data_IF_405561816897
#
_entry.id   IF_405561816897
#
_cell.length_a   1.000
_cell.length_b   1.000
_cell.length_c   1.000
_cell.angle_alpha   90.00
_cell.angle_beta   90.00
_cell.angle_gamma   90.00
#
_symmetry.space_group_name_H-M   'P 1'
#
loop_
_entity.id
_entity.type
_entity.pdbx_description
1 polymer ?
#
# COMPACT_ATOMS: atom_id res chain seq x y z
N UNK A 1 -31.32 -16.06 86.44
CA UNK A 1 -32.37 -14.82 85.83
C UNK A 1 -31.16 -14.11 85.09
N UNK A 2 -32.42 -14.09 83.79
CA UNK A 2 -32.53 -13.32 82.67
C UNK A 2 -31.40 -13.26 81.60
N UNK A 3 -31.31 -13.46 80.24
CA UNK A 3 -32.24 -13.56 78.98
C UNK A 3 -31.60 -14.44 77.99
N UNK A 4 -32.27 -14.90 77.61
CA UNK A 4 -32.29 -15.37 75.83
C UNK A 4 -32.05 -14.38 74.96
N UNK A 5 -31.11 -14.54 74.18
CA UNK A 5 -31.45 -13.78 73.20
C UNK A 5 -31.58 -14.74 71.97
N UNK A 6 -32.61 -14.27 71.16
CA UNK A 6 -32.81 -14.94 69.92
C UNK A 6 -32.08 -14.73 68.72
N UNK A 7 -31.14 -15.75 67.67
CA UNK A 7 -30.49 -15.28 66.76
C UNK A 7 -31.11 -15.43 65.63
N UNK A 8 -31.86 -14.14 65.01
CA UNK A 8 -32.09 -14.11 63.49
C UNK A 8 -31.19 -14.78 62.76
N UNK A 9 -31.88 -15.46 62.10
CA UNK A 9 -30.59 -16.42 60.85
C UNK A 9 -30.99 -15.81 59.22
N UNK A 10 -30.11 -15.21 58.96
CA UNK A 10 -30.02 -14.08 57.60
C UNK A 10 -29.83 -14.92 56.60
N UNK A 11 -30.21 -16.01 55.89
CA UNK A 11 -30.02 -16.52 54.90
C UNK A 11 -28.87 -15.68 54.13
N UNK A 12 -27.91 -15.96 54.36
CA UNK A 12 -26.69 -15.62 53.24
C UNK A 12 -26.84 -16.78 52.29
N UNK A 13 -27.06 -16.40 50.88
CA UNK A 13 -27.14 -17.12 50.19
C UNK A 13 -25.38 -16.99 49.43
N UNK A 14 -24.99 -18.73 49.85
CA UNK A 14 -23.69 -19.29 49.40
C UNK A 14 -23.58 -18.48 48.15
N UNK A 15 -22.87 -17.28 48.04
CA UNK A 15 -22.37 -16.86 46.73
C UNK A 15 -20.64 -18.07 46.25
N UNK A 16 -21.21 -18.46 45.80
CA UNK A 16 -19.70 -19.70 44.83
C UNK A 16 -18.72 -18.54 44.40
N UNK A 17 -17.69 -18.67 44.61
CA UNK A 17 -16.20 -17.72 44.47
C UNK A 17 -16.59 -17.93 42.91
N UNK A 18 -17.15 -16.88 41.96
CA UNK A 18 -17.15 -17.15 40.46
C UNK A 18 -15.59 -17.78 40.13
N UNK A 19 -14.91 -18.79 39.49
CA UNK A 19 -14.06 -19.01 38.90
C UNK A 19 -13.42 -18.54 37.66
N UNK A 20 -12.85 -17.36 37.78
CA UNK A 20 -12.45 -16.72 36.22
C UNK A 20 -11.51 -17.29 35.56
N UNK A 21 -12.36 -17.88 34.36
CA UNK A 21 -12.05 -18.50 33.04
C UNK A 21 -10.95 -18.11 32.80
N UNK A 22 -9.90 -19.36 32.34
CA UNK A 22 -8.42 -18.62 31.65
C UNK A 22 -8.57 -18.95 30.17
N UNK A 23 -7.92 -17.28 29.83
CA UNK A 23 -8.14 -17.30 28.46
C UNK A 23 -7.24 -17.72 27.07
N UNK A 24 -6.65 -18.44 27.85
CA UNK A 24 -5.73 -20.09 26.94
C UNK A 24 -4.88 -19.00 25.80
N UNK A 25 -4.54 -17.96 26.06
CA UNK A 25 -3.53 -16.27 24.98
C UNK A 25 -2.19 -17.66 25.53
N UNK A 26 -1.36 -17.69 24.12
CA UNK A 26 -0.01 -18.14 23.64
C UNK A 26 0.74 -16.99 24.55
N UNK A 27 1.77 -17.56 25.09
CA UNK A 27 3.04 -16.60 25.01
C UNK A 27 3.33 -15.86 23.87
N UNK A 28 4.34 -14.68 24.30
CA UNK A 28 4.66 -14.07 23.59
C UNK A 28 5.37 -14.71 22.83
N UNK A 29 5.70 -14.23 21.44
CA UNK A 29 6.53 -14.76 20.78
C UNK A 29 8.04 -14.10 20.71
N UNK A 30 8.12 -13.25 21.58
CA UNK A 30 9.36 -11.83 21.82
C UNK A 30 9.78 -12.41 23.00
N UNK A 31 11.28 -13.11 23.04
CA UNK A 31 11.67 -12.87 25.03
C UNK A 31 12.28 -11.95 24.88
N UNK A 32 12.37 -11.54 26.36
CA UNK A 32 12.78 -10.13 26.82
C UNK A 32 13.88 -9.71 26.72
N UNK A 33 14.95 -11.02 26.67
CA UNK A 33 16.15 -10.93 26.49
C UNK A 33 16.79 -10.82 25.30
N UNK A 34 16.10 -11.59 24.18
CA UNK A 34 16.12 -11.14 23.08
C UNK A 34 15.92 -9.69 22.64
N UNK A 35 14.73 -8.93 23.01
CA UNK A 35 14.65 -7.41 22.78
C UNK A 35 15.72 -6.51 23.44
N UNK A 36 16.08 -7.00 24.62
CA UNK A 36 17.52 -6.55 25.10
C UNK A 36 18.51 -7.02 24.49
N UNK A 37 18.48 -7.45 23.55
CA UNK A 37 19.81 -7.81 23.10
C UNK A 37 20.04 -6.94 21.29
N UNK A 38 18.72 -6.33 21.32
CA UNK A 38 18.45 -5.70 19.68
C UNK A 38 19.51 -4.71 19.58
N UNK A 39 20.32 -4.61 18.77
CA UNK A 39 21.66 -3.21 18.48
C UNK A 39 21.53 -3.43 17.13
N UNK A 40 21.62 -2.18 16.54
CA UNK A 40 21.83 -1.90 15.46
C UNK A 40 23.28 -1.10 14.69
N UNK A 41 23.99 -1.41 13.73
CA UNK A 41 25.69 -0.85 13.47
C UNK A 41 24.76 -0.19 12.50
N UNK A 42 23.31 0.52 12.46
CA UNK A 42 22.98 1.67 11.61
C UNK A 42 23.26 3.23 12.34
N UNK A 43 24.15 3.55 12.75
CA UNK A 43 23.96 4.84 13.80
C UNK A 43 23.92 5.81 12.88
N UNK A 44 23.28 6.85 13.17
CA UNK A 44 23.32 8.16 12.42
C UNK A 44 25.12 9.01 12.48
N UNK A 45 25.64 8.48 13.68
CA UNK A 45 27.06 9.11 13.91
C UNK A 45 27.88 8.54 12.60
N UNK A 46 27.35 7.38 12.43
CA UNK A 46 28.19 6.60 11.11
C UNK A 46 27.74 6.78 10.03
N UNK A 47 26.52 6.94 9.86
CA UNK A 47 26.22 6.99 8.19
C UNK A 47 25.06 8.19 8.00
N UNK A 48 25.04 8.93 8.66
CA UNK A 48 24.48 10.33 8.84
C UNK A 48 25.08 11.48 7.52
N UNK A 49 26.56 11.34 7.51
CA UNK A 49 26.87 11.96 5.96
C UNK A 49 26.69 11.38 4.55
N UNK A 50 26.44 10.31 4.48
CA UNK A 50 26.19 9.20 3.34
C UNK A 50 25.13 9.75 3.22
N UNK A 51 23.96 9.49 4.09
CA UNK A 51 22.10 9.63 3.96
C UNK A 51 22.06 10.58 3.77
N UNK A 52 22.36 12.52 4.13
CA UNK A 52 22.45 13.53 3.63
C UNK A 52 22.76 13.79 2.40
N UNK A 53 24.04 13.03 1.85
CA UNK A 53 24.51 13.12 0.62
C UNK A 53 23.57 12.38 -0.92
N UNK A 54 22.77 11.18 -0.09
CA UNK A 54 22.00 10.49 -0.99
C UNK A 54 20.87 11.36 -1.10
N UNK A 55 19.97 12.09 0.05
CA UNK A 55 19.05 12.80 -0.02
C UNK A 55 19.01 13.62 -0.82
N UNK A 56 20.39 14.41 -0.93
CA UNK A 56 20.76 15.74 -1.71
C UNK A 56 20.35 15.12 -3.15
N UNK A 57 21.23 13.82 -3.89
CA UNK A 57 20.61 13.79 -5.04
C UNK A 57 19.14 12.87 -5.04
N UNK A 58 18.65 12.53 -4.27
CA UNK A 58 17.41 12.35 -4.74
C UNK A 58 16.74 13.50 -4.89
N UNK A 59 16.77 14.64 -4.34
CA UNK A 59 16.27 15.55 -4.39
C UNK A 59 16.31 16.41 -5.91
N UNK A 60 17.50 15.92 -6.30
CA UNK A 60 18.18 16.66 -7.54
C UNK A 60 17.21 16.07 -8.83
N UNK A 61 17.30 14.48 -8.42
CA UNK A 61 16.23 13.41 -9.69
C UNK A 61 14.57 13.97 -9.95
N UNK A 62 14.56 14.25 -8.71
CA UNK A 62 13.30 15.26 -8.55
C UNK A 62 12.94 16.28 -9.44
N UNK A 63 13.48 16.68 -8.96
CA UNK A 63 13.77 18.62 -9.46
C UNK A 63 14.25 18.53 -11.20
N UNK A 64 15.34 18.07 -11.89
CA UNK A 64 15.83 17.88 -12.87
C UNK A 64 14.65 17.22 -14.22
N UNK A 65 14.22 16.34 -13.70
CA UNK A 65 13.42 15.31 -14.67
C UNK A 65 11.82 16.00 -14.80
N UNK A 66 11.68 16.19 -16.08
CA UNK A 66 10.64 17.51 -16.30
C UNK A 66 9.56 16.37 -17.56
N UNK A 67 9.96 14.97 -17.82
CA UNK A 67 9.14 13.84 -18.73
C UNK A 67 8.56 13.57 -17.13
N UNK A 68 7.14 13.40 -17.76
CA UNK A 68 6.09 12.62 -16.71
C UNK A 68 5.99 10.95 -16.40
N UNK A 69 6.38 10.90 -17.17
CA UNK A 69 6.85 9.13 -17.54
C UNK A 69 7.87 9.02 -16.10
N UNK A 70 8.97 9.39 -16.20
CA UNK A 70 10.12 9.48 -15.53
C UNK A 70 9.90 9.66 -13.95
N UNK A 71 9.34 10.48 -13.88
CA UNK A 71 8.60 11.47 -12.90
C UNK A 71 7.84 10.71 -12.04
N UNK A 72 7.27 9.71 -12.33
CA UNK A 72 6.41 8.95 -11.85
C UNK A 72 6.59 7.52 -11.52
N UNK A 73 7.64 7.00 -12.29
CA UNK A 73 8.54 6.00 -12.08
C UNK A 73 9.57 6.19 -10.97
N UNK A 74 10.10 7.34 -10.68
CA UNK A 74 11.29 7.97 -9.71
C UNK A 74 10.16 7.82 -8.81
N UNK A 75 8.97 8.60 -8.47
CA UNK A 75 8.22 9.01 -7.36
C UNK A 75 7.63 7.66 -6.82
N UNK A 76 7.17 6.77 -7.44
CA UNK A 76 6.83 5.26 -7.52
C UNK A 76 8.10 4.28 -6.35
N UNK A 77 9.17 4.09 -7.57
CA UNK A 77 10.55 3.85 -6.56
C UNK A 77 10.37 4.18 -5.11
N UNK A 78 10.75 5.02 -4.69
CA UNK A 78 10.93 5.98 -3.62
C UNK A 78 9.52 5.40 -2.92
N UNK A 79 8.20 5.34 -3.10
CA UNK A 79 7.61 4.59 -2.30
C UNK A 79 7.74 3.45 -1.66
N UNK A 80 7.65 2.84 -3.10
CA UNK A 80 8.10 1.45 -2.93
C UNK A 80 9.58 1.02 -2.01
N UNK A 81 10.25 2.10 -1.93
CA UNK A 81 11.84 1.76 -1.10
C UNK A 81 11.20 2.45 0.04
N UNK A 82 10.07 2.79 0.57
CA UNK A 82 9.99 2.82 1.62
C UNK A 82 10.79 4.56 2.19
N UNK A 83 11.08 5.04 1.17
CA UNK A 83 11.97 6.49 1.61
C UNK A 83 11.20 7.95 1.12
N UNK A 84 10.42 7.66 0.62
CA UNK A 84 9.19 8.70 -0.07
C UNK A 84 8.86 9.89 0.85
N UNK A 85 9.12 9.28 2.00
CA UNK A 85 8.70 10.29 3.28
C UNK A 85 9.91 11.35 3.73
N UNK A 86 10.47 11.34 2.88
CA UNK A 86 12.14 12.25 3.37
C UNK A 86 11.56 13.68 2.05
N UNK A 87 10.91 13.27 1.51
CA UNK A 87 10.51 14.14 -0.05
C UNK A 87 9.38 14.58 -0.35
N UNK A 88 8.31 14.71 0.86
CA UNK A 88 6.72 15.22 0.81
C UNK A 88 6.93 16.41 -0.06
N UNK A 89 7.40 17.38 0.04
CA UNK A 89 7.34 18.49 -0.31
C UNK A 89 7.71 18.13 -1.79
N UNK A 90 8.76 17.99 -2.68
CA UNK A 90 9.50 17.94 -3.70
C UNK A 90 8.47 16.66 -4.72
N UNK A 91 7.69 15.52 -3.88
CA UNK A 91 6.86 14.74 -4.48
C UNK A 91 5.67 15.71 -5.17
N UNK A 92 5.54 16.63 -3.96
CA UNK A 92 4.08 17.69 -4.44
C UNK A 92 4.53 18.43 -5.30
N UNK A 93 5.34 19.37 -5.36
CA UNK A 93 6.00 20.09 -6.31
C UNK A 93 5.98 19.14 -7.88
N UNK A 94 6.78 18.09 -7.83
CA UNK A 94 6.79 17.47 -9.03
C UNK A 94 5.84 16.95 -9.70
N UNK A 95 4.28 16.24 -8.82
CA UNK A 95 2.99 15.79 -9.25
C UNK A 95 2.76 17.24 -9.88
N UNK A 96 2.49 18.31 -9.25
CA UNK A 96 1.89 19.65 -9.85
C UNK A 96 2.83 20.31 -10.63
N UNK A 97 3.79 20.03 -11.39
CA UNK A 97 4.17 20.12 -12.69
C UNK A 97 3.90 18.90 -13.64
N UNK A 98 3.71 17.91 -13.34
CA UNK A 98 3.21 16.45 -13.92
C UNK A 98 1.71 16.71 -14.12
N UNK A 99 0.91 17.58 -14.07
CA UNK A 99 -0.35 17.71 -13.89
C UNK A 99 -0.43 18.93 -14.84
N UNK A 100 0.01 19.99 -14.36
CA UNK A 100 0.71 21.27 -15.72
C UNK A 100 0.97 21.47 -16.96
N UNK A 101 2.05 20.25 -17.09
CA UNK A 101 2.41 19.79 -18.43
C UNK A 101 1.51 19.51 -19.24
N UNK A 102 -0.06 18.66 -19.08
CA UNK A 102 -1.06 18.24 -19.40
C UNK A 102 -0.36 16.85 -20.98
N UNK A 103 0.29 16.32 -20.15
CA UNK A 103 0.97 15.54 -20.82
C UNK A 103 0.05 14.72 -21.96
N UNK A 104 0.12 14.14 -22.66
CA UNK A 104 0.14 13.41 -23.97
C UNK A 104 0.48 12.33 -23.30
N UNK A 105 -0.10 11.73 -22.28
CA UNK A 105 0.12 10.17 -22.04
C UNK A 105 -0.10 9.62 -22.88
N UNK A 106 0.09 8.08 -23.86
CA UNK A 106 -0.31 7.58 -24.71
C UNK A 106 0.09 6.14 -24.02
N UNK A 107 0.51 5.20 -23.37
CA UNK A 107 0.41 4.20 -22.79
C UNK A 107 0.09 3.84 -21.37
N UNK A 108 -0.61 2.80 -21.70
CA UNK A 108 -1.27 2.52 -20.23
C UNK A 108 -0.45 1.93 -18.92
N UNK A 109 0.61 1.85 -18.77
CA UNK A 109 1.34 2.04 -18.06
C UNK A 109 1.96 3.35 -17.06
N UNK A 110 1.73 3.94 -17.87
CA UNK A 110 2.31 5.47 -17.35
C UNK A 110 0.77 6.45 -16.93
N UNK A 111 -0.52 5.84 -17.62
CA UNK A 111 -1.75 6.42 -17.40
C UNK A 111 -1.83 5.70 -16.03
N UNK A 112 -1.81 4.26 -15.77
CA UNK A 112 -2.08 4.19 -14.42
C UNK A 112 -1.35 4.35 -13.78
N UNK A 113 0.33 4.36 -13.60
CA UNK A 113 0.90 4.62 -12.36
C UNK A 113 0.17 6.70 -12.14
N UNK A 114 -0.12 7.12 -13.00
CA UNK A 114 -0.42 8.36 -12.89
C UNK A 114 -1.56 8.68 -11.90
N UNK A 115 -2.74 7.83 -12.72
CA UNK A 115 -3.97 8.11 -11.56
C UNK A 115 -3.83 7.16 -10.26
N UNK A 116 -2.89 6.09 -10.13
CA UNK A 116 -2.36 5.87 -8.84
C UNK A 116 -2.18 6.67 -7.79
N UNK A 117 -0.86 7.76 -8.12
CA UNK A 117 0.17 8.23 -7.21
C UNK A 117 -0.53 9.62 -7.00
N UNK A 118 -1.66 9.90 -8.44
CA UNK A 118 -2.63 11.14 -7.81
C UNK A 118 -3.43 10.92 -6.93
N UNK A 119 -4.37 9.94 -7.34
CA UNK A 119 -5.13 9.41 -6.24
C UNK A 119 -4.44 9.25 -4.54
N UNK A 120 -3.48 8.32 -4.68
CA UNK A 120 -2.74 8.23 -2.82
C UNK A 120 -1.92 9.19 -2.57
N UNK A 121 -1.87 11.10 -3.60
CA UNK A 121 -1.62 12.17 -2.97
C UNK A 121 -2.76 12.87 -2.56
N UNK A 122 -3.90 12.82 -2.95
CA UNK A 122 -5.06 13.03 -2.65
C UNK A 122 -5.51 14.12 -3.96
N UNK A 123 -4.53 14.20 -5.06
CA UNK A 123 -4.74 15.01 -6.26
C UNK A 123 -6.41 14.31 -6.99
N UNK A 124 -7.28 15.41 -7.71
CA UNK A 124 -8.47 14.71 -8.34
C UNK A 124 -7.72 14.44 -9.66
N UNK A 125 -8.28 13.44 -9.82
CA UNK A 125 -8.34 12.60 -11.37
C UNK A 125 -9.41 12.01 -11.84
N UNK A 126 -10.02 11.90 -12.89
CA UNK A 126 -11.18 10.85 -13.80
C UNK A 126 -10.76 10.23 -13.55
N UNK A 127 -11.06 8.74 -13.95
CA UNK A 127 -10.92 7.49 -14.38
C UNK A 127 -11.10 7.58 -16.52
N UNK A 128 -11.57 8.64 -16.68
CA UNK A 128 -11.76 8.89 -18.07
C UNK A 128 -10.19 8.68 -18.91
N UNK A 129 -9.32 9.03 -18.15
CA UNK A 129 -8.36 9.29 -18.63
C UNK A 129 -7.74 7.21 -19.52
N UNK A 130 -8.49 6.28 -19.28
CA UNK A 130 -8.68 5.26 -19.56
C UNK A 130 -9.37 5.15 -20.64
N UNK A 131 -10.39 5.95 -21.24
CA UNK A 131 -11.38 5.90 -22.01
C UNK A 131 -10.65 5.07 -23.52
N UNK A 132 -9.55 5.89 -23.42
CA UNK A 132 -8.64 5.38 -24.73
C UNK A 132 -7.86 4.55 -25.03
N UNK A 133 -8.07 3.49 -24.06
CA UNK A 133 -7.35 2.22 -23.93
C UNK A 133 -8.78 1.13 -24.39
N UNK A 134 -10.02 1.72 -24.31
CA UNK A 134 -11.59 0.86 -24.52
C UNK A 134 -11.81 0.64 -25.64
N UNK A 135 -12.75 -0.28 -26.31
CA UNK A 135 -13.29 -0.28 -27.15
C UNK A 135 -14.62 -0.14 -27.04
N UNK A 136 -15.51 0.22 -28.82
CA UNK A 136 -16.98 0.68 -28.27
C UNK A 136 -17.90 0.05 -27.60
N UNK A 137 -17.61 -1.56 -27.23
CA UNK A 137 -18.02 -2.18 -26.19
C UNK A 137 -17.96 -1.48 -24.52
N UNK A 138 -17.08 -0.95 -24.39
CA UNK A 138 -16.45 -0.53 -23.21
C UNK A 138 -15.93 -1.18 -22.34
N UNK A 139 -15.12 -2.19 -22.87
CA UNK A 139 -13.96 -2.97 -22.75
C UNK A 139 -12.56 -2.43 -22.64
N UNK A 140 -11.83 -2.92 -21.97
CA UNK A 140 -10.52 -2.74 -22.70
C UNK A 140 -10.70 -3.52 -23.43
N UNK A 141 -9.01 -2.58 -24.63
CA UNK A 141 -8.47 -3.62 -25.83
C UNK A 141 -8.20 -4.97 -25.40
N UNK A 142 -8.11 -6.03 -25.74
CA UNK A 142 -7.36 -7.30 -25.99
C UNK A 142 -5.97 -7.08 -26.24
N UNK A 143 -5.56 -6.30 -27.54
CA UNK A 143 -4.77 -6.25 -27.63
C UNK A 143 -3.43 -5.61 -26.03
N UNK A 144 -4.01 -5.03 -25.59
CA UNK A 144 -3.26 -4.14 -23.96
C UNK A 144 -2.87 -6.02 -23.28
N UNK A 145 -3.58 -7.16 -23.26
CA UNK A 145 -3.52 -8.50 -22.74
C UNK A 145 -1.97 -9.11 -22.75
N UNK A 146 -1.06 -8.44 -23.60
CA UNK A 146 0.56 -8.95 -23.66
C UNK A 146 1.53 -7.84 -22.71
N UNK A 147 1.19 -6.95 -22.67
CA UNK A 147 2.02 -6.00 -20.97
C UNK A 147 1.89 -6.42 -20.28
N UNK A 148 2.54 -6.98 -19.65
CA UNK A 148 1.90 -7.64 -17.66
C UNK A 148 2.61 -6.44 -17.01
N UNK A 149 4.01 -5.98 -17.05
CA UNK A 149 3.95 -4.65 -16.33
C UNK A 149 3.19 -3.19 -16.81
N UNK A 150 2.17 -3.05 -17.54
CA UNK A 150 1.47 -2.03 -17.57
C UNK A 150 0.35 -2.86 -17.11
N UNK A 151 -0.51 -4.28 -17.24
CA UNK A 151 -1.33 -4.82 -16.37
C UNK A 151 -0.91 -4.64 -15.24
N UNK A 152 -0.01 -4.85 -14.83
CA UNK A 152 0.59 -4.77 -13.14
C UNK A 152 0.01 -3.45 -12.39
N UNK A 153 0.27 -2.34 -13.38
CA UNK A 153 -0.07 -1.07 -12.84
C UNK A 153 -1.51 -0.85 -13.34
N UNK A 154 -2.06 -1.24 -14.08
CA UNK A 154 -3.46 -1.09 -14.20
C UNK A 154 -4.26 -1.62 -13.12
N UNK A 155 -4.02 -3.33 -12.68
CA UNK A 155 -4.48 -3.71 -11.44
C UNK A 155 -4.56 -2.60 -10.26
N UNK A 156 -2.70 -2.37 -9.88
CA UNK A 156 -2.55 -1.49 -8.98
C UNK A 156 -3.70 -0.24 -8.59
N UNK A 157 -4.18 0.30 -9.81
CA UNK A 157 -4.28 1.39 -9.73
C UNK A 157 -6.17 1.25 -9.73
N UNK A 158 -6.75 0.30 -10.03
CA UNK A 158 -8.07 -0.29 -10.03
C UNK A 158 -8.52 -0.58 -8.98
N UNK A 159 -8.01 -0.84 -7.63
CA UNK A 159 -8.08 -0.65 -6.21
C UNK A 159 -8.42 0.13 -5.74
N UNK A 160 -8.33 1.54 -6.16
CA UNK A 160 -8.08 3.21 -6.04
C UNK A 160 -9.49 3.13 -6.51
N UNK A 161 -10.40 3.03 -7.74
CA UNK A 161 -11.71 2.95 -7.90
C UNK A 161 -12.59 3.67 -6.67
N UNK A 162 -13.55 4.50 -6.76
CA UNK A 162 -14.37 5.38 -6.64
C UNK A 162 -15.93 4.77 -6.61
N UNK A 163 -16.86 4.69 -5.85
CA UNK A 163 -18.46 4.54 -6.54
C UNK A 163 -18.49 5.04 -7.65
N UNK A 164 -19.30 4.66 -8.49
CA UNK A 164 -19.46 5.17 -9.88
C UNK A 164 -18.58 5.00 -10.69
N UNK A 165 -17.13 4.85 -10.21
CA UNK A 165 -16.17 4.77 -11.51
C UNK A 165 -16.34 3.16 -11.94
N UNK A 166 -17.04 2.74 -12.76
CA UNK A 166 -17.21 1.09 -13.63
C UNK A 166 -16.42 1.15 -14.41
N UNK A 167 -15.04 1.87 -14.74
CA UNK A 167 -14.10 1.20 -15.94
C UNK A 167 -13.40 1.01 -14.99
N UNK A 168 -12.65 1.13 -13.62
CA UNK A 168 -11.96 0.69 -12.60
C UNK A 168 -12.52 -0.99 -11.95
N UNK A 169 -13.32 -1.20 -11.90
CA UNK A 169 -14.28 -2.22 -11.62
C UNK A 169 -14.25 -3.24 -13.04
N UNK A 170 -13.98 -2.61 -14.32
CA UNK A 170 -13.43 -3.39 -15.55
C UNK A 170 -12.21 -3.65 -15.73
N UNK A 171 -11.36 -2.10 -15.40
CA UNK A 171 -9.81 -2.60 -15.59
C UNK A 171 -9.03 -3.97 -14.24
N UNK A 172 -9.96 -3.88 -12.68
CA UNK A 172 -9.82 -4.91 -11.84
C UNK A 172 -9.63 -6.38 -12.75
N UNK A 173 -10.70 -6.60 -13.37
CA UNK A 173 -11.33 -8.04 -13.86
C UNK A 173 -10.52 -7.96 -15.53
N UNK A 174 -10.09 -7.19 -15.90
CA UNK A 174 -9.24 -7.88 -17.15
C UNK A 174 -7.53 -7.85 -17.09
N UNK A 175 -7.41 -6.43 -16.05
CA UNK A 175 -5.51 -6.72 -15.98
C UNK A 175 -5.87 -8.13 -14.81
N UNK A 176 -6.22 -8.36 -13.61
CA UNK A 176 -6.44 -9.96 -13.32
C UNK A 176 -7.02 -10.93 -14.33
N UNK A 177 -7.12 -11.51 -14.98
CA UNK A 177 -7.65 -11.85 -15.74
C UNK A 177 -6.14 -12.73 -16.94
N UNK A 178 -5.62 -11.73 -17.09
CA UNK A 178 -4.79 -11.45 -17.92
C UNK A 178 -3.75 -11.82 -16.98
N UNK A 179 -3.14 -11.28 -15.76
CA UNK A 179 -2.24 -11.79 -15.03
C UNK A 179 -2.23 -13.30 -14.52
N UNK A 180 -3.24 -13.23 -14.06
CA UNK A 180 -3.48 -15.11 -13.67
C UNK A 180 -3.43 -16.13 -14.84
N UNK A 181 -3.66 -15.53 -16.19
CA UNK A 181 -3.23 -16.44 -17.11
C UNK A 181 -2.04 -16.57 -18.18
N UNK A 182 -1.34 -15.44 -17.58
CA UNK A 182 0.18 -15.56 -18.19
C UNK A 182 1.38 -15.62 -16.63
N UNK A 183 1.55 -16.09 -15.47
CA UNK A 183 1.69 -16.33 -14.59
C UNK A 183 2.94 -17.57 -14.85
N UNK A 184 2.77 -18.40 -15.82
CA UNK A 184 3.56 -19.87 -15.71
C UNK A 184 4.67 -19.18 -16.56
N UNK A 185 4.62 -17.89 -17.41
CA UNK A 185 5.19 -17.39 -18.36
C UNK A 185 6.33 -15.85 -17.95
N UNK A 186 6.15 -15.88 -17.30
CA UNK A 186 6.41 -14.10 -16.18
C UNK A 186 8.08 -14.57 -16.02
N UNK A 187 8.69 -13.52 -16.24
CA UNK A 187 10.30 -13.72 -15.92
C UNK A 187 10.18 -13.60 -13.60
N UNK A 188 10.56 -13.94 -13.50
CA UNK A 188 11.10 -14.66 -11.30
C UNK A 188 10.48 -13.14 -10.63
N UNK A 189 11.21 -12.51 -11.18
CA UNK A 189 10.99 -10.83 -10.93
C UNK A 189 9.68 -10.68 -11.16
N UNK A 190 9.23 -10.39 -11.95
CA UNK A 190 7.80 -9.77 -12.34
C UNK A 190 6.79 -10.62 -11.57
N UNK A 191 6.64 -12.16 -11.82
CA UNK A 191 6.04 -13.37 -11.14
C UNK A 191 5.51 -12.93 -9.84
N UNK A 192 6.91 -12.75 -9.13
CA UNK A 192 6.93 -12.85 -7.16
C UNK A 192 5.89 -11.05 -7.07
N UNK A 193 6.46 -9.82 -7.80
CA UNK A 193 5.99 -8.86 -7.72
C UNK A 193 4.10 -9.10 -8.27
N UNK A 194 3.71 -9.59 -9.59
CA UNK A 194 2.47 -9.78 -9.72
C UNK A 194 1.91 -11.03 -8.48
N UNK A 195 2.28 -11.98 -8.12
CA UNK A 195 1.50 -12.91 -7.17
C UNK A 195 1.69 -11.92 -5.61
N UNK A 196 2.69 -11.46 -5.22
CA UNK A 196 2.50 -10.55 -4.19
C UNK A 196 1.00 -9.32 -4.25
N UNK A 197 1.22 -8.55 -5.56
CA UNK A 197 0.08 -7.86 -5.91
C UNK A 197 -1.20 -8.22 -5.53
N UNK A 198 -1.50 -9.79 -6.22
CA UNK A 198 -2.93 -10.32 -6.22
C UNK A 198 -2.84 -10.86 -5.11
N UNK A 199 -1.99 -11.29 -3.97
CA UNK A 199 -2.22 -12.50 -2.63
C UNK A 199 -2.45 -10.63 -1.70
N UNK A 200 -1.36 -9.77 -1.89
CA UNK A 200 -1.29 -8.85 -0.29
C UNK A 200 -2.09 -7.62 -0.77
N UNK A 201 -3.30 -7.17 -1.53
CA UNK A 201 -3.53 -5.85 -1.90
C UNK A 201 -4.61 -5.45 -1.01
N UNK A 202 -4.55 -4.77 -0.15
CA UNK A 202 -6.07 -4.36 0.57
C UNK A 202 -7.14 -4.50 1.69
N UNK A 203 -5.94 -4.72 3.37
CA UNK A 203 -6.88 -4.65 4.45
C UNK A 203 -5.83 -3.19 4.94
N UNK A 204 -6.33 -2.19 4.41
CA UNK A 204 -6.54 -0.67 5.39
C UNK A 204 -4.76 -0.39 5.60
N UNK A 205 -3.92 0.21 5.09
CA UNK A 205 -3.49 1.46 5.31
C UNK A 205 -1.84 1.76 6.45
N UNK A 206 -1.45 0.42 6.34
CA UNK A 206 0.33 0.66 6.37
C UNK A 206 0.95 0.46 4.92
N UNK A 207 2.12 1.84 4.62
CA UNK A 207 3.17 2.01 3.98
C UNK A 207 3.80 1.31 4.29
N UNK A 208 4.23 0.57 5.45
CA UNK A 208 5.63 0.26 6.34
C UNK A 208 5.54 -1.08 5.60
N UNK A 209 4.84 -1.61 5.76
CA UNK A 209 4.65 -3.39 5.48
C UNK A 209 4.79 -3.88 3.95
N UNK A 210 5.46 -2.44 3.02
CA UNK A 210 5.19 -2.79 1.58
C UNK A 210 7.13 -3.23 1.58
N UNK A 211 8.09 -3.33 2.80
CA UNK A 211 9.57 -3.62 2.87
C UNK A 211 9.49 -5.18 2.72
#
# INVERSE_FOLDING_TARGET
MVLRRSAIKSNLSSRHPEQRRSANYHPSVWEAALIESLTTPFSYEVHGAKLEDLKKEARNLLEYDKDPCSTLKLIDSMQRLGVSYHFGKEIDDALDNVISSKPAIDDLYTTSLMLRILREHAYPISTDVFNKFRGRDGKFVESLGSDMTALLSLYEASHLGMHGEDVMDEAKEFSSGHLKSSWETLDCDLAMQVKQSLENLYVGGCPELRL
#
